data_IF_888223615289
#
_entry.id   IF_888223615289
#
_cell.length_a   1.000
_cell.length_b   1.000
_cell.length_c   1.000
_cell.angle_alpha   90.00
_cell.angle_beta   90.00
_cell.angle_gamma   90.00
#
_symmetry.space_group_name_H-M   'P 1'
#
loop_
_entity.id
_entity.type
_entity.pdbx_description
1 polymer ?
#
# COMPACT_ATOMS: atom_id res chain seq x y z
N UNK A 1 -42.86 -10.13 9.24
CA UNK A 1 -42.12 -9.08 8.47
C UNK A 1 -41.43 -7.67 9.25
N UNK A 2 -40.12 -8.19 9.27
CA UNK A 2 -39.04 -7.00 9.94
C UNK A 2 -37.77 -6.91 8.97
N UNK A 3 -38.56 -5.12 8.89
CA UNK A 3 -37.58 -4.45 7.71
C UNK A 3 -36.20 -4.62 8.56
N UNK A 4 -35.33 -5.13 7.50
CA UNK A 4 -33.77 -4.82 7.55
C UNK A 4 -33.28 -3.38 7.12
N UNK A 5 -33.01 -3.05 8.54
CA UNK A 5 -31.73 -1.38 7.83
C UNK A 5 -30.68 -1.70 7.67
N UNK A 6 -30.56 -1.54 6.18
CA UNK A 6 -29.62 -1.31 5.97
C UNK A 6 -28.51 -0.13 6.51
N UNK A 7 -27.70 -0.55 6.19
CA UNK A 7 -26.27 0.76 7.28
C UNK A 7 -26.32 1.35 5.84
N UNK A 8 -26.54 2.63 5.87
CA UNK A 8 -26.13 3.42 4.85
C UNK A 8 -24.42 3.69 4.80
N UNK A 9 -23.89 3.36 4.01
CA UNK A 9 -21.89 3.37 4.04
C UNK A 9 -22.39 5.27 3.99
N UNK A 10 -22.72 6.04 5.04
CA UNK A 10 -22.61 7.26 5.09
C UNK A 10 -20.90 7.74 5.02
N UNK A 11 -20.45 8.58 4.37
CA UNK A 11 -19.67 9.44 4.56
C UNK A 11 -18.36 9.28 4.56
N UNK A 12 -17.56 8.57 2.86
CA UNK A 12 -16.34 8.71 2.54
C UNK A 12 -16.33 10.10 2.29
N UNK A 13 -15.70 11.35 3.16
CA UNK A 13 -15.50 12.25 2.51
C UNK A 13 -14.45 12.64 1.46
N UNK A 14 -14.94 13.31 0.24
CA UNK A 14 -13.99 13.22 -0.42
C UNK A 14 -13.17 14.61 -0.09
N UNK A 15 -12.12 14.19 0.57
CA UNK A 15 -10.90 14.55 1.10
C UNK A 15 -10.04 15.03 -0.22
N UNK A 16 -10.25 16.33 -1.17
CA UNK A 16 -9.40 16.74 -2.06
C UNK A 16 -8.01 17.10 -1.75
N UNK A 17 -7.17 16.39 -2.01
CA UNK A 17 -5.90 16.60 -1.54
C UNK A 17 -5.10 17.75 -2.29
N UNK A 18 -4.01 18.65 -1.72
CA UNK A 18 -3.81 19.66 -2.17
C UNK A 18 -2.34 19.39 -2.63
N UNK A 19 -2.04 20.00 -3.61
CA UNK A 19 -0.23 20.07 -4.19
C UNK A 19 0.24 21.36 -2.79
N UNK A 20 1.40 20.65 -2.27
CA UNK A 20 2.11 21.51 -1.83
C UNK A 20 3.21 22.98 -2.80
N UNK A 21 3.31 23.96 -2.66
CA UNK A 21 4.11 24.94 -3.31
C UNK A 21 5.32 24.23 -3.98
N UNK A 22 5.60 24.86 -5.45
CA UNK A 22 6.76 24.56 -5.87
C UNK A 22 7.45 26.37 -6.37
N UNK A 23 8.62 26.16 -6.07
CA UNK A 23 9.05 27.44 -6.25
C UNK A 23 10.59 27.19 -7.06
N UNK A 24 10.94 25.77 -7.37
CA UNK A 24 12.46 25.48 -7.70
C UNK A 24 13.29 24.94 -6.65
N UNK A 25 13.28 25.59 -5.61
CA UNK A 25 14.40 25.18 -4.61
C UNK A 25 14.03 24.72 -3.10
N UNK A 26 12.24 24.26 -3.08
CA UNK A 26 12.07 24.23 -1.99
C UNK A 26 12.05 22.44 -1.42
N UNK A 27 12.06 21.49 -2.76
CA UNK A 27 11.64 20.14 -3.00
C UNK A 27 12.63 19.90 -4.39
N UNK A 28 13.33 18.33 -4.25
CA UNK A 28 13.44 18.23 -5.31
C UNK A 28 12.98 18.09 -6.66
N UNK A 29 12.60 18.65 -7.64
CA UNK A 29 11.85 18.69 -8.63
C UNK A 29 11.12 17.63 -9.34
N UNK A 30 12.10 16.10 -9.16
CA UNK A 30 11.58 14.91 -9.41
C UNK A 30 10.47 14.65 -8.20
N UNK A 31 10.55 15.14 -7.25
CA UNK A 31 10.03 14.48 -6.00
C UNK A 31 8.61 15.73 -6.10
N UNK A 32 8.54 16.65 -6.52
CA UNK A 32 7.62 17.29 -5.98
C UNK A 32 6.88 16.83 -7.24
N UNK A 33 7.48 16.95 -8.40
CA UNK A 33 6.53 16.28 -9.88
C UNK A 33 5.37 14.93 -9.67
N UNK A 34 6.65 14.14 -8.98
CA UNK A 34 5.87 12.63 -8.43
C UNK A 34 4.82 12.79 -7.60
N UNK A 35 4.85 13.76 -6.65
CA UNK A 35 3.92 14.17 -5.31
C UNK A 35 2.67 14.57 -5.99
N UNK A 36 2.51 15.84 -7.24
CA UNK A 36 1.38 15.91 -7.74
C UNK A 36 1.14 15.30 -8.94
N UNK A 37 1.60 13.93 -9.55
CA UNK A 37 0.89 13.24 -10.26
C UNK A 37 0.35 12.42 -9.45
N UNK A 38 0.80 11.50 -7.54
CA UNK A 38 -0.31 11.24 -6.94
C UNK A 38 -1.38 11.39 -6.60
N UNK A 39 -0.99 13.26 -6.39
CA UNK A 39 -2.43 13.94 -5.95
C UNK A 39 -3.62 13.94 -7.14
N UNK A 40 -2.53 13.97 -8.19
CA UNK A 40 -3.68 14.40 -9.37
C UNK A 40 -4.89 12.97 -9.61
N UNK A 41 -4.08 11.81 -8.74
CA UNK A 41 -4.59 10.53 -9.59
C UNK A 41 -5.47 10.40 -8.24
N UNK A 42 -5.28 10.48 -6.85
CA UNK A 42 -6.18 10.94 -5.51
C UNK A 42 -7.37 11.75 -5.86
N UNK A 43 -7.19 12.49 -6.39
CA UNK A 43 -8.31 13.57 -6.77
C UNK A 43 -9.07 13.41 -8.48
N UNK A 44 -8.84 12.53 -8.80
CA UNK A 44 -9.32 12.28 -10.02
C UNK A 44 -9.55 13.07 -11.20
N UNK A 45 -8.71 13.90 -11.49
CA UNK A 45 -8.38 15.47 -11.99
C UNK A 45 -8.44 15.07 -13.15
N UNK A 46 -9.26 15.56 -14.08
CA UNK A 46 -9.27 15.55 -15.77
C UNK A 46 -7.89 16.25 -15.87
N UNK A 47 -7.65 16.39 -17.40
CA UNK A 47 -6.65 17.58 -17.86
C UNK A 47 -6.60 18.78 -18.22
N UNK A 48 -7.90 19.41 -17.81
CA UNK A 48 -7.94 20.99 -17.13
C UNK A 48 -7.27 21.03 -16.09
N UNK A 49 -8.22 20.63 -15.07
CA UNK A 49 -8.13 20.70 -13.88
C UNK A 49 -6.38 20.07 -13.28
N UNK A 50 -6.08 18.73 -13.72
CA UNK A 50 -4.82 19.02 -13.97
C UNK A 50 -3.47 20.42 -14.02
N UNK A 51 -3.93 20.80 -15.41
CA UNK A 51 -3.24 21.88 -15.77
C UNK A 51 -3.31 23.06 -14.96
N UNK A 52 -4.51 23.58 -14.43
CA UNK A 52 -5.16 24.73 -13.46
C UNK A 52 -4.30 24.60 -12.09
N UNK A 53 -4.39 23.01 -11.32
CA UNK A 53 -3.56 22.91 -9.99
C UNK A 53 -2.40 23.06 -10.04
N UNK A 54 -1.54 22.61 -11.68
CA UNK A 54 -0.12 22.63 -11.81
C UNK A 54 0.45 24.20 -11.38
N UNK A 55 -0.15 25.16 -12.50
CA UNK A 55 0.06 26.78 -12.51
C UNK A 55 -0.47 27.01 -10.84
N UNK A 56 -1.85 26.93 -10.20
CA UNK A 56 -1.32 27.57 -9.41
C UNK A 56 -0.53 26.86 -7.74
N UNK A 57 -0.24 25.79 -8.46
CA UNK A 57 0.98 25.24 -7.46
C UNK A 57 2.14 25.65 -7.59
N UNK A 58 2.71 26.28 -8.25
CA UNK A 58 4.16 27.03 -9.12
C UNK A 58 4.31 28.69 -8.31
N UNK A 59 5.31 28.95 -7.56
CA UNK A 59 5.56 29.98 -7.01
C UNK A 59 7.31 30.56 -7.68
N UNK A 60 7.29 32.04 -7.35
CA UNK A 60 8.16 32.57 -7.77
C UNK A 60 9.22 31.99 -9.04
N UNK A 61 10.47 31.58 -9.04
CA UNK A 61 11.12 30.97 -10.45
C UNK A 61 10.36 29.98 -11.29
N UNK A 62 9.83 29.05 -10.43
CA UNK A 62 9.28 28.11 -11.20
C UNK A 62 7.72 28.59 -11.79
N UNK A 63 7.19 29.34 -11.40
CA UNK A 63 6.09 30.72 -12.08
C UNK A 63 6.59 31.29 -13.04
N UNK A 64 7.41 31.69 -13.25
CA UNK A 64 8.17 32.51 -14.14
C UNK A 64 8.43 31.86 -15.23
N UNK A 65 8.87 30.79 -14.77
CA UNK A 65 9.45 29.91 -16.10
C UNK A 65 8.40 29.15 -16.79
N UNK A 66 7.14 28.57 -16.26
CA UNK A 66 5.95 28.65 -16.60
C UNK A 66 5.40 29.44 -17.84
N UNK A 67 5.29 30.85 -17.04
CA UNK A 67 4.63 32.39 -17.63
C UNK A 67 5.42 32.58 -18.63
N UNK A 68 7.13 31.97 -19.02
CA UNK A 68 7.89 31.92 -20.70
C UNK A 68 7.72 31.20 -21.27
N UNK A 69 6.59 30.13 -21.14
CA UNK A 69 6.24 29.27 -22.24
C UNK A 69 5.40 29.60 -22.70
N UNK A 70 5.25 29.41 -24.54
CA UNK A 70 4.65 29.36 -25.53
C UNK A 70 2.85 28.88 -24.48
N UNK A 71 1.61 29.33 -25.21
CA UNK A 71 0.55 29.56 -24.85
C UNK A 71 0.33 28.10 -24.91
N UNK A 72 0.71 27.31 -26.16
CA UNK A 72 0.72 25.56 -26.48
C UNK A 72 1.48 24.66 -25.35
N UNK A 73 2.86 25.49 -24.82
CA UNK A 73 3.37 24.49 -23.95
C UNK A 73 3.03 24.66 -22.90
N UNK A 74 1.88 25.90 -22.45
CA UNK A 74 1.41 25.96 -21.09
C UNK A 74 -0.08 24.83 -20.92
N UNK A 75 -0.40 24.80 -21.72
CA UNK A 75 -1.57 23.38 -22.31
C UNK A 75 -1.35 22.01 -22.74
N UNK A 76 0.20 22.23 -22.29
CA UNK A 76 0.78 20.39 -22.18
C UNK A 76 1.73 20.51 -20.79
N UNK A 77 0.63 19.48 -20.02
CA UNK A 77 1.51 18.35 -18.93
C UNK A 77 3.03 18.22 -19.26
N UNK A 78 3.23 17.68 -20.06
CA UNK A 78 4.34 16.85 -20.52
C UNK A 78 5.62 18.17 -20.49
N UNK A 79 5.17 19.25 -21.68
CA UNK A 79 5.89 19.75 -21.89
C UNK A 79 6.41 20.94 -20.66
N UNK A 80 5.75 21.32 -19.65
CA UNK A 80 5.64 21.76 -18.54
C UNK A 80 6.65 20.74 -17.90
N UNK A 81 6.01 19.57 -17.65
CA UNK A 81 7.33 18.71 -17.00
C UNK A 81 8.49 18.44 -17.26
N UNK A 82 8.81 18.00 -18.62
CA UNK A 82 10.37 18.11 -18.97
C UNK A 82 11.02 19.87 -18.84
N UNK A 83 10.34 21.33 -19.03
CA UNK A 83 10.87 22.35 -18.57
C UNK A 83 11.25 22.22 -17.31
N UNK A 84 10.74 21.95 -16.46
CA UNK A 84 10.62 22.24 -14.56
C UNK A 84 11.66 21.30 -14.75
N UNK A 85 11.95 20.00 -15.16
CA UNK A 85 13.19 19.03 -15.13
C UNK A 85 14.08 19.59 -15.06
N UNK A 86 14.14 20.12 -16.69
CA UNK A 86 15.49 20.83 -17.00
C UNK A 86 16.02 21.74 -16.61
N UNK A 87 15.35 23.00 -15.83
CA UNK A 87 16.01 24.25 -15.20
C UNK A 87 15.71 23.90 -13.72
N UNK A 88 15.15 23.16 -13.08
CA UNK A 88 15.28 22.96 -11.99
C UNK A 88 16.08 21.57 -11.45
N UNK A 89 16.23 20.89 -12.41
CA UNK A 89 16.98 19.18 -11.81
C UNK A 89 18.31 19.88 -12.21
N UNK A 90 19.15 19.14 -10.76
CA UNK A 90 20.93 19.41 -11.09
C UNK A 90 21.30 18.08 -11.90
N UNK A 91 22.69 18.02 -12.60
CA UNK A 91 23.08 17.06 -12.59
C UNK A 91 23.17 15.72 -12.40
N UNK A 92 21.92 14.47 -12.80
CA UNK A 92 21.96 12.91 -12.06
C UNK A 92 20.87 13.11 -11.06
N UNK A 93 19.99 11.54 -11.64
CA UNK A 93 19.95 10.88 -11.52
C UNK A 93 19.71 9.76 -12.03
N UNK A 94 20.25 9.04 -12.47
CA UNK A 94 20.02 8.00 -13.20
C UNK A 94 19.43 6.70 -12.47
N UNK A 95 18.24 6.16 -13.18
CA UNK A 95 17.66 5.33 -11.89
C UNK A 95 18.25 3.77 -12.52
N UNK A 96 18.89 3.32 -11.68
CA UNK A 96 19.51 2.00 -11.78
C UNK A 96 18.45 1.14 -11.27
N UNK A 97 17.90 0.01 -11.86
CA UNK A 97 17.44 -1.37 -11.71
C UNK A 97 16.44 -1.10 -12.57
N UNK A 98 16.43 -2.41 -13.45
CA UNK A 98 15.63 -3.03 -14.50
C UNK A 98 14.50 -3.32 -13.67
N UNK A 99 13.21 -3.19 -14.61
CA UNK A 99 12.28 -3.54 -14.17
C UNK A 99 11.82 -4.96 -14.13
N UNK A 100 11.36 -5.41 -12.80
CA UNK A 100 11.00 -6.67 -11.95
C UNK A 100 9.60 -6.50 -12.74
N UNK A 101 8.88 -7.53 -13.70
CA UNK A 101 7.78 -7.68 -14.23
C UNK A 101 7.07 -8.24 -13.10
N UNK A 102 6.05 -7.16 -12.29
CA UNK A 102 5.11 -7.87 -10.71
C UNK A 102 4.19 -8.39 -11.90
N UNK A 103 3.52 -9.67 -12.19
CA UNK A 103 2.49 -9.88 -12.34
C UNK A 103 1.51 -10.07 -11.03
N UNK A 104 0.36 -9.41 -11.32
CA UNK A 104 -1.22 -9.48 -10.10
C UNK A 104 -1.71 -10.30 -11.11
N UNK A 105 -2.21 -11.53 -10.22
CA UNK A 105 -3.32 -12.66 -10.45
C UNK A 105 -4.48 -12.15 -9.77
N UNK A 106 -6.08 -11.65 -10.04
CA UNK A 106 -7.29 -12.05 -8.99
C UNK A 106 -7.52 -13.29 -8.65
N UNK A 107 -7.08 -13.80 -7.72
CA UNK A 107 -7.31 -14.74 -7.15
C UNK A 107 -9.13 -15.07 -7.20
N UNK A 108 -9.07 -15.94 -8.08
CA UNK A 108 -10.56 -16.03 -7.45
C UNK A 108 -10.89 -17.84 -6.80
N UNK A 109 -10.44 -17.27 -5.77
CA UNK A 109 -10.33 -19.13 -4.89
C UNK A 109 -10.79 -18.77 -3.45
N UNK A 110 -10.72 -19.73 -2.34
CA UNK A 110 -10.40 -19.85 -1.08
C UNK A 110 -9.32 -19.36 -0.28
N UNK A 111 -9.37 -17.84 -0.09
CA UNK A 111 -8.23 -16.80 0.44
C UNK A 111 -8.37 -17.61 1.81
N UNK A 112 -7.21 -17.37 2.63
CA UNK A 112 -6.88 -17.32 3.80
C UNK A 112 -6.23 -16.11 4.63
N UNK A 113 -7.19 -15.46 5.69
CA UNK A 113 -6.81 -14.03 6.05
C UNK A 113 -6.26 -13.96 7.67
N UNK A 114 -5.15 -12.98 7.82
CA UNK A 114 -4.22 -13.02 8.99
C UNK A 114 -5.34 -11.61 9.76
N UNK A 115 -5.71 -11.70 10.78
CA UNK A 115 -5.93 -10.60 11.37
C UNK A 115 -5.23 -10.00 12.27
N UNK A 116 -4.90 -8.54 11.44
CA UNK A 116 -4.13 -7.42 12.45
C UNK A 116 -4.85 -6.03 11.97
N UNK A 117 -3.96 -5.02 12.65
CA UNK A 117 -3.60 -3.87 12.25
C UNK A 117 -2.37 -3.27 11.74
N UNK A 118 -2.48 -1.75 11.35
CA UNK A 118 -1.31 -0.62 10.61
C UNK A 118 -2.05 -0.03 10.91
N UNK A 119 -1.04 1.02 12.27
CA UNK A 119 -1.21 1.74 13.05
C UNK A 119 -2.42 1.69 14.18
N UNK A 120 -3.42 2.16 14.08
CA UNK A 120 -5.13 1.92 14.89
C UNK A 120 -5.87 1.40 13.97
N UNK A 121 -5.44 1.28 12.37
CA UNK A 121 -7.24 0.52 11.83
C UNK A 121 -6.57 -0.69 11.74
N UNK A 122 -7.79 -1.68 11.79
CA UNK A 122 -8.20 -2.68 11.72
C UNK A 122 -7.96 -3.58 10.46
N UNK A 123 -7.28 -4.48 10.36
CA UNK A 123 -7.27 -4.75 8.71
C UNK A 123 -6.99 -6.57 8.33
N UNK A 124 -7.73 -6.73 7.17
CA UNK A 124 -7.76 -8.26 7.15
C UNK A 124 -6.68 -8.34 5.71
N UNK A 125 -5.72 -9.05 5.86
CA UNK A 125 -5.00 -9.35 5.28
C UNK A 125 -5.15 -10.49 4.58
N UNK A 126 -5.39 -10.54 3.40
CA UNK A 126 -4.91 -11.59 2.41
C UNK A 126 -3.53 -12.24 2.56
N UNK A 127 -3.51 -13.41 2.51
CA UNK A 127 -2.17 -14.28 2.62
C UNK A 127 -2.17 -14.88 0.98
N UNK A 128 -0.93 -14.27 0.53
CA UNK A 128 -1.02 -14.73 -0.82
C UNK A 128 0.19 -15.20 -1.12
N UNK A 129 0.63 -16.37 -1.26
CA UNK A 129 1.84 -16.90 -1.92
C UNK A 129 2.04 -17.12 -3.05
N UNK A 130 1.14 -16.95 -4.27
CA UNK A 130 1.18 -16.28 -5.25
C UNK A 130 1.80 -15.24 -5.89
N UNK A 131 1.46 -14.21 -4.83
CA UNK A 131 1.81 -12.51 -4.91
C UNK A 131 3.44 -12.14 -4.54
N UNK A 132 4.29 -11.62 -5.67
CA UNK A 132 6.02 -11.52 -5.88
C UNK A 132 6.01 -10.74 -4.35
N UNK A 133 5.16 -9.55 -4.57
CA UNK A 133 4.86 -7.95 -3.70
C UNK A 133 3.61 -8.21 -2.82
N UNK A 134 4.23 -7.46 -1.96
CA UNK A 134 3.18 -6.78 -1.06
C UNK A 134 2.04 -5.77 -1.40
N UNK A 135 0.89 -6.08 -1.40
CA UNK A 135 0.23 -4.25 -1.79
C UNK A 135 -0.84 -4.11 -1.16
N UNK A 136 -1.71 -2.56 -1.11
CA UNK A 136 -2.30 -2.27 -0.27
C UNK A 136 -3.15 -1.18 -0.99
N UNK A 137 -4.83 -1.25 -0.89
CA UNK A 137 -5.83 -0.71 -1.54
C UNK A 137 -5.12 1.33 -1.09
N UNK A 138 -5.28 1.93 -1.89
CA UNK A 138 -4.89 3.74 -1.28
C UNK A 138 -5.75 3.92 -0.55
N UNK A 139 -7.06 3.22 -0.29
CA UNK A 139 -8.09 3.82 1.21
C UNK A 139 -7.37 3.40 2.70
N UNK A 140 -6.92 2.06 2.30
CA UNK A 140 -6.00 2.36 3.62
C UNK A 140 -5.06 2.93 4.01
N UNK A 141 -4.10 2.74 2.96
CA UNK A 141 -2.88 3.99 3.31
C UNK A 141 -3.22 5.24 3.65
N UNK A 142 -4.21 5.83 3.17
CA UNK A 142 -4.98 7.46 3.33
C UNK A 142 -5.58 7.19 4.67
N UNK A 143 -6.49 6.42 5.27
CA UNK A 143 -6.86 6.33 6.81
C UNK A 143 -5.95 5.88 7.62
N UNK A 144 -4.75 5.56 7.51
CA UNK A 144 -3.63 5.21 8.43
C UNK A 144 -2.93 6.63 8.56
N UNK A 145 -2.69 7.26 7.57
CA UNK A 145 -1.29 8.29 7.27
C UNK A 145 -2.10 9.68 6.99
N UNK A 146 -3.52 9.60 7.06
CA UNK A 146 -4.19 11.01 6.85
C UNK A 146 -3.94 11.80 5.43
N UNK A 147 -3.45 10.21 4.50
CA UNK A 147 -2.68 10.71 2.72
C UNK A 147 -1.56 11.65 3.26
N UNK A 148 -0.11 11.39 4.15
CA UNK A 148 0.82 12.11 4.03
C UNK A 148 1.70 11.56 3.13
N UNK A 149 1.81 12.12 1.96
CA UNK A 149 2.77 11.96 1.09
C UNK A 149 3.86 11.89 1.07
N UNK A 150 4.71 12.01 2.25
CA UNK A 150 5.77 11.81 3.26
C UNK A 150 6.27 10.18 3.30
N UNK A 151 5.19 9.84 3.86
CA UNK A 151 5.22 8.48 3.75
C UNK A 151 5.25 7.73 2.44
N UNK A 152 5.25 7.86 1.34
CA UNK A 152 5.06 6.90 -0.06
C UNK A 152 6.91 7.41 -0.41
N UNK A 153 7.48 6.47 -0.61
CA UNK A 153 8.47 6.30 -2.27
C UNK A 153 8.28 6.12 -3.56
N UNK A 154 8.64 7.02 -4.36
CA UNK A 154 8.51 7.40 -5.60
C UNK A 154 8.70 5.56 -5.90
N UNK A 155 7.90 4.97 -7.21
CA UNK A 155 8.08 3.35 -7.28
C UNK A 155 8.29 3.75 -9.13
N UNK A 156 9.24 4.07 -9.42
CA UNK A 156 9.57 4.09 -10.83
C UNK A 156 9.43 3.04 -12.25
N UNK A 157 9.09 2.13 -11.60
CA UNK A 157 8.90 0.72 -12.10
C UNK A 157 7.31 0.40 -13.12
N UNK A 158 7.24 -0.11 -14.14
CA UNK A 158 5.79 -0.20 -14.27
C UNK A 158 5.40 -1.86 -13.98
N UNK A 159 4.29 -1.94 -13.57
CA UNK A 159 3.66 -3.22 -13.14
C UNK A 159 2.40 -3.47 -14.03
N UNK A 160 2.64 -4.58 -14.95
CA UNK A 160 1.75 -5.07 -15.39
C UNK A 160 0.46 -6.21 -15.05
N UNK A 161 -0.61 -6.01 -15.09
CA UNK A 161 -1.58 -7.21 -14.39
C UNK A 161 -1.78 -8.50 -15.75
N UNK A 162 -2.29 -9.45 -15.14
CA UNK A 162 -2.43 -10.70 -16.07
C UNK A 162 -3.06 -10.39 -17.36
N UNK A 163 -3.81 -9.40 -17.72
CA UNK A 163 -4.49 -9.30 -19.21
C UNK A 163 -3.86 -8.11 -19.66
N UNK A 164 -2.63 -7.96 -19.30
CA UNK A 164 -1.82 -6.65 -20.02
C UNK A 164 -2.06 -5.61 -19.96
N UNK A 165 -3.13 -4.69 -18.90
CA UNK A 165 -3.12 -3.45 -18.53
C UNK A 165 -1.86 -3.09 -18.15
N UNK A 166 -1.50 -1.87 -17.94
CA UNK A 166 -0.62 -1.28 -16.68
C UNK A 166 -1.53 -0.81 -15.31
N UNK A 167 -0.91 -1.24 -14.29
CA UNK A 167 -1.75 -0.92 -13.05
C UNK A 167 -0.66 -0.27 -12.72
N UNK A 168 -1.99 1.25 -11.76
CA UNK A 168 -1.44 2.11 -11.43
C UNK A 168 -0.67 2.59 -10.04
N UNK A 169 0.53 2.65 -9.53
CA UNK A 169 1.23 2.37 -8.11
C UNK A 169 1.33 4.18 -8.01
N UNK A 170 0.51 4.23 -6.87
CA UNK A 170 0.67 5.53 -6.37
C UNK A 170 1.81 5.52 -5.51
N UNK A 171 2.68 4.82 -4.85
CA UNK A 171 4.56 4.37 -4.26
C UNK A 171 4.49 3.34 -3.40
N UNK A 172 5.68 3.36 -2.90
CA UNK A 172 6.07 1.92 -1.84
C UNK A 172 5.84 3.14 -0.88
N UNK A 173 5.02 1.94 0.04
CA UNK A 173 4.65 2.02 1.79
C UNK A 173 5.52 1.61 2.75
N UNK A 174 6.45 1.90 3.09
CA UNK A 174 7.27 1.11 4.79
C UNK A 174 6.38 1.58 6.03
N UNK A 175 5.82 0.56 6.58
CA UNK A 175 5.20 0.51 7.53
C UNK A 175 5.33 -0.62 8.65
N UNK A 176 4.50 -0.93 9.83
CA UNK A 176 4.56 -1.69 10.87
C UNK A 176 3.21 -2.55 10.82
N UNK A 177 2.95 -4.12 10.22
CA UNK A 177 1.67 -4.67 10.60
C UNK A 177 2.01 -5.34 12.06
N UNK A 178 0.75 -5.18 12.77
CA UNK A 178 0.67 -5.62 13.64
C UNK A 178 -0.51 -6.78 14.09
N UNK A 179 0.01 -8.15 14.16
CA UNK A 179 -0.46 -9.60 14.29
C UNK A 179 -1.02 -9.74 15.46
N UNK A 180 -1.96 -9.20 16.95
CA UNK A 180 -2.41 -9.16 18.04
C UNK A 180 -0.80 -8.04 19.01
N UNK A 181 0.36 -9.06 19.60
CA UNK A 181 1.42 -8.49 19.91
C UNK A 181 2.32 -8.41 19.00
N UNK A 182 2.51 -8.85 17.75
CA UNK A 182 3.71 -9.00 17.37
C UNK A 182 3.93 -7.70 15.87
N UNK A 183 4.85 -7.15 15.96
CA UNK A 183 5.48 -6.66 14.77
C UNK A 183 6.24 -6.54 13.74
N UNK A 184 5.42 -6.59 12.58
CA UNK A 184 6.30 -6.98 11.59
C UNK A 184 6.53 -5.63 10.69
N UNK A 185 7.63 -5.27 10.24
CA UNK A 185 7.54 -4.45 9.44
C UNK A 185 7.41 -4.70 7.94
N UNK A 186 6.95 -4.44 7.50
CA UNK A 186 6.85 -4.34 5.91
C UNK A 186 6.44 -3.65 5.21
N UNK A 187 6.99 -3.57 3.59
CA UNK A 187 6.33 -2.47 2.16
C UNK A 187 5.81 -2.90 1.35
N UNK A 188 4.56 -2.06 1.22
CA UNK A 188 3.78 -2.10 0.39
C UNK A 188 3.79 -1.36 -1.24
N UNK A 189 3.14 -1.77 -2.08
CA UNK A 189 2.99 -0.98 -2.98
C UNK A 189 1.82 -0.44 -2.58
N UNK A 190 1.06 0.64 -3.24
CA UNK A 190 -0.33 1.26 -3.00
C UNK A 190 -0.81 1.67 -4.15
N UNK A 191 -1.53 0.56 -4.34
CA UNK A 191 -2.34 0.86 -5.63
C UNK A 191 -4.01 0.12 -5.82
N UNK A 192 -4.53 0.37 -6.52
CA UNK A 192 -5.77 0.29 -6.43
C UNK A 192 -5.78 -1.34 -7.81
N UNK A 193 -5.45 -2.35 -7.09
CA UNK A 193 -4.78 -4.05 -7.29
C UNK A 193 -6.00 -4.87 -7.11
N UNK A 194 -7.19 -5.04 -6.53
CA UNK A 194 -7.82 -5.91 -6.12
C UNK A 194 -9.01 -5.26 -5.29
N UNK A 195 -9.89 -6.30 -5.06
CA UNK A 195 -11.33 -5.77 -4.05
C UNK A 195 -10.62 -5.95 -2.75
N UNK A 196 -9.65 -6.61 -2.45
CA UNK A 196 -9.04 -6.60 -0.69
C UNK A 196 -8.30 -5.30 -0.85
N UNK A 197 -7.99 -5.13 0.92
CA UNK A 197 -7.76 -3.84 1.81
C UNK A 197 -6.40 -3.93 1.23
N UNK A 198 -5.75 -5.43 1.95
CA UNK A 198 -4.15 -5.57 2.05
C UNK A 198 -3.76 -6.62 1.51
N UNK A 199 -2.94 -6.97 0.89
CA UNK A 199 -2.16 -8.52 0.20
C UNK A 199 -0.54 -8.69 1.05
N UNK A 200 -0.43 -9.43 1.67
CA UNK A 200 0.79 -10.37 2.54
C UNK A 200 1.57 -11.05 0.84
N UNK A 201 2.29 -10.49 0.31
CA UNK A 201 3.16 -11.57 -0.69
C UNK A 201 4.52 -11.87 -0.01
N UNK A 202 4.96 -12.87 -1.07
CA UNK A 202 6.13 -13.57 -1.02
C UNK A 202 7.22 -13.37 -0.36
N UNK A 203 7.07 -11.59 -0.36
CA UNK A 203 8.42 -10.67 0.13
C UNK A 203 8.00 -10.81 1.74
N UNK A 204 7.08 -10.27 2.09
CA UNK A 204 6.49 -9.99 3.15
C UNK A 204 6.97 -11.42 4.18
N UNK A 205 6.28 -12.44 3.41
CA UNK A 205 6.11 -13.80 4.01
C UNK A 205 7.53 -14.64 4.13
N UNK A 206 8.56 -14.44 3.19
CA UNK A 206 9.87 -14.84 3.57
C UNK A 206 10.60 -14.03 4.45
N UNK A 207 10.16 -12.73 4.17
CA UNK A 207 11.44 -11.75 5.00
C UNK A 207 11.05 -12.38 6.88
N UNK A 208 9.83 -12.49 7.14
CA UNK A 208 9.72 -13.21 8.57
C UNK A 208 9.52 -14.43 8.47
N UNK A 209 10.02 -15.06 7.86
CA UNK A 209 9.82 -16.73 7.70
C UNK A 209 8.79 -17.43 8.07
N UNK A 210 7.67 -16.71 6.99
CA UNK A 210 6.57 -17.39 7.77
C UNK A 210 6.24 -18.96 7.40
N UNK A 211 5.69 -19.61 7.37
CA UNK A 211 5.07 -21.04 7.74
C UNK A 211 3.47 -21.11 7.66
N UNK A 212 3.08 -21.64 6.28
CA UNK A 212 1.91 -21.79 5.87
C UNK A 212 1.33 -22.99 6.39
N UNK A 213 0.79 -23.72 7.45
CA UNK A 213 0.15 -24.28 7.97
C UNK A 213 -1.78 -24.90 7.32
N UNK A 214 -1.97 -25.28 6.29
CA UNK A 214 -2.79 -24.99 5.65
C UNK A 214 -3.99 -26.04 6.78
N UNK A 215 -3.47 -27.55 7.19
CA UNK A 215 -4.04 -28.47 7.82
C UNK A 215 -4.70 -28.02 9.24
N UNK A 216 -3.90 -27.41 9.94
CA UNK A 216 -3.66 -27.10 11.53
C UNK A 216 -4.78 -25.30 11.12
N UNK A 217 -4.94 -24.76 9.62
CA UNK A 217 -5.33 -23.21 9.59
C UNK A 217 -4.54 -22.58 10.36
N UNK A 218 -2.98 -22.42 10.32
CA UNK A 218 -2.22 -21.53 10.96
C UNK A 218 -1.24 -21.20 10.67
N UNK A 219 -0.60 -19.87 10.79
CA UNK A 219 0.48 -19.03 10.15
C UNK A 219 1.28 -18.88 11.27
N UNK A 220 2.93 -19.50 11.11
CA UNK A 220 3.95 -18.85 12.30
C UNK A 220 4.87 -17.87 11.58
N UNK A 221 4.66 -16.96 12.38
CA UNK A 221 5.59 -15.90 12.32
C UNK A 221 6.74 -15.58 13.54
N UNK A 222 7.81 -15.46 13.18
CA UNK A 222 8.95 -15.34 14.28
C UNK A 222 8.17 -15.97 15.58
N UNK A 223 8.08 -17.59 15.09
CA UNK A 223 7.69 -18.60 16.08
C UNK A 223 6.35 -18.34 16.59
N UNK A 224 5.31 -17.35 16.46
CA UNK A 224 4.07 -17.26 17.11
C UNK A 224 3.04 -17.88 15.75
N UNK A 225 1.94 -18.36 16.28
CA UNK A 225 1.16 -19.12 15.70
C UNK A 225 0.42 -18.46 15.86
N UNK A 226 -0.69 -18.01 14.31
CA UNK A 226 -1.50 -17.00 14.35
C UNK A 226 -2.98 -18.22 13.43
N UNK A 227 -4.05 -17.57 13.56
CA UNK A 227 -4.98 -18.76 12.56
C UNK A 227 -5.22 -17.68 11.80
N UNK A 228 -5.65 -18.84 10.69
CA UNK A 228 -5.19 -18.10 8.94
C UNK A 228 -7.33 -18.35 9.29
N UNK A 229 -7.23 -17.16 8.98
CA UNK A 229 -9.41 -17.11 8.63
C UNK A 229 -9.72 -17.62 7.25
N UNK A 230 -11.05 -18.11 6.37
CA UNK A 230 -10.97 -18.30 5.60
C UNK A 230 -12.25 -17.43 4.47
N UNK A 231 -12.13 -17.32 3.74
CA UNK A 231 -13.13 -16.37 2.69
C UNK A 231 -14.59 -16.83 3.12
N UNK A 232 -15.42 -15.54 3.78
CA UNK A 232 -16.89 -16.15 3.82
C UNK A 232 -17.16 -16.97 5.25
N UNK A 233 -16.45 -16.95 6.13
CA UNK A 233 -16.94 -17.65 7.63
C UNK A 233 -17.44 -16.53 7.95
N UNK A 234 -18.93 -16.76 9.08
CA UNK A 234 -19.45 -16.22 9.60
C UNK A 234 -18.55 -15.32 10.96
N UNK A 235 -19.41 -14.56 11.32
CA UNK A 235 -19.06 -13.84 12.55
C UNK A 235 -18.61 -14.80 13.38
N UNK A 236 -19.46 -16.23 13.69
CA UNK A 236 -19.35 -17.32 14.95
C UNK A 236 -17.64 -18.15 15.27
N UNK A 237 -16.76 -17.67 14.26
CA UNK A 237 -15.58 -17.81 14.28
C UNK A 237 -14.96 -17.19 15.59
N UNK A 238 -16.13 -16.45 16.41
CA UNK A 238 -15.38 -15.33 17.20
C UNK A 238 -14.97 -16.27 18.78
N UNK A 239 -15.41 -17.90 18.85
CA UNK A 239 -14.81 -18.35 20.25
C UNK A 239 -13.65 -19.20 19.79
N UNK A 240 -12.35 -18.87 20.62
CA UNK A 240 -11.20 -19.33 20.78
C UNK A 240 -9.93 -18.79 20.29
N UNK A 241 -8.99 -18.24 20.88
CA UNK A 241 -8.61 -17.78 22.13
C UNK A 241 -7.40 -16.86 21.98
N UNK A 242 -6.79 -16.80 22.86
CA UNK A 242 -5.82 -16.02 23.10
C UNK A 242 -4.73 -17.05 22.41
N UNK A 243 -3.18 -16.23 22.38
CA UNK A 243 -1.39 -17.10 22.18
C UNK A 243 -1.78 -18.83 22.66
N UNK A 244 -1.45 -19.38 21.50
CA UNK A 244 -1.06 -20.97 22.25
C UNK A 244 0.66 -20.23 22.54
N UNK A 245 0.71 -20.11 23.75
CA UNK A 245 1.96 -20.57 24.16
C UNK A 245 2.19 -21.66 24.56
N UNK A 246 2.77 -22.65 23.99
CA UNK A 246 3.79 -23.84 24.32
C UNK A 246 4.25 -24.28 25.27
N UNK A 247 3.98 -24.50 26.51
CA UNK A 247 4.83 -24.41 27.97
C UNK A 247 5.60 -25.86 27.45
N UNK A 248 6.97 -25.20 27.55
CA UNK A 248 8.17 -26.53 27.62
C UNK A 248 7.47 -27.79 28.50
N UNK A 249 7.26 -28.77 28.25
CA UNK A 249 7.24 -30.30 29.04
C UNK A 249 8.51 -30.96 29.22
N UNK A 250 8.56 -30.45 30.70
CA UNK A 250 9.19 -31.68 31.53
C UNK A 250 9.13 -32.88 31.59
N UNK A 251 9.87 -33.47 30.56
CA UNK A 251 10.36 -35.02 30.86
C UNK A 251 10.94 -35.52 32.09
N UNK A 252 10.48 -35.91 33.15
CA UNK A 252 11.05 -36.70 34.38
C UNK A 252 9.82 -38.04 34.31
N UNK A 253 9.79 -38.64 33.58
CA UNK A 253 8.98 -39.54 34.19
C UNK A 253 9.84 -41.09 33.99
N UNK A 254 10.69 -41.22 35.01
CA UNK A 254 11.47 -42.37 35.12
C UNK A 254 11.31 -43.34 36.64
N UNK A 255 10.32 -44.08 36.70
CA UNK A 255 10.13 -45.44 37.41
C UNK A 255 9.92 -45.28 38.37
N UNK A 256 8.39 -45.79 39.00
CA UNK A 256 7.91 -46.36 39.87
C UNK A 256 8.23 -47.73 39.81
N UNK A 257 8.85 -48.61 41.28
CA UNK A 257 8.58 -50.33 41.44
C UNK A 257 8.18 -49.90 42.77
N UNK A 258 7.62 -50.83 42.88
CA UNK A 258 7.19 -50.86 44.60
C UNK A 258 8.20 -52.05 45.41
N UNK A 259 8.19 -52.28 46.69
CA UNK A 259 8.21 -52.54 48.11
C UNK A 259 9.00 -51.91 48.83
#
# INVERSE_FOLDING_TARGET
MAESGARSREGHREHAFIPKPFDGANVAPHLWLYRFEVINDLNHWDHVNKLRFLKESLRGEALEVYSGLSPEDQGNYRAVKETLLKTFGGPEATPTHLPKEIVFANSMGKGYYLKGKIGKVPVRFLVDSGAQVSVVHPSLWEEVTDGDLDTLRPFENVVKVANGAEMKILGVWDTVVSLGKLKLKASFLVANASAEEAIIGTDVLQDHNAILDFEHRTCTLKGKKFRLLPVGGSLEDEFDLELIEEEPSSEEGRQQLSC
#
